data_IF_103786464088
#
_entry.id   IF_103786464088
#
_cell.length_a   1.000
_cell.length_b   1.000
_cell.length_c   1.000
_cell.angle_alpha   90.00
_cell.angle_beta   90.00
_cell.angle_gamma   90.00
#
_symmetry.space_group_name_H-M   'P 1'
#
loop_
_entity.id
_entity.type
_entity.pdbx_description
1 polymer ?
#
# COMPACT_ATOMS: atom_id res chain seq x y z
N UNK A 1 2.60 -15.27 -5.86
CA UNK A 1 3.87 -16.09 -4.61
C UNK A 1 3.95 -15.78 -3.62
N UNK A 2 4.67 -14.34 -3.80
CA UNK A 2 5.21 -13.66 -2.61
C UNK A 2 4.19 -13.79 -1.42
N UNK A 3 3.05 -12.80 -1.94
CA UNK A 3 1.77 -13.01 -0.82
C UNK A 3 1.38 -13.83 0.04
N UNK A 4 1.01 -14.76 -0.48
CA UNK A 4 0.92 -16.35 -0.21
C UNK A 4 1.55 -16.42 0.91
N UNK A 5 3.16 -16.50 0.69
CA UNK A 5 4.21 -16.85 1.53
C UNK A 5 4.31 -16.14 2.82
N UNK A 6 3.80 -14.20 2.45
CA UNK A 6 3.53 -13.60 4.00
C UNK A 6 2.01 -13.69 4.77
N UNK A 7 1.19 -14.43 3.96
CA UNK A 7 -0.22 -14.22 4.60
C UNK A 7 -0.23 -15.93 5.50
N UNK A 8 0.82 -16.96 4.81
CA UNK A 8 0.15 -18.51 5.42
C UNK A 8 1.32 -18.81 6.38
N UNK A 9 2.84 -18.23 6.46
CA UNK A 9 3.82 -18.10 6.93
C UNK A 9 3.67 -17.32 8.30
N UNK A 10 3.80 -17.69 9.51
CA UNK A 10 4.26 -16.52 10.43
C UNK A 10 5.56 -16.68 10.29
N UNK A 11 6.28 -16.00 9.81
CA UNK A 11 7.63 -15.99 9.92
C UNK A 11 8.58 -15.24 11.11
N UNK A 12 8.33 -16.16 12.07
CA UNK A 12 9.36 -15.85 13.39
C UNK A 12 10.27 -14.95 13.69
N UNK A 13 11.08 -14.75 12.35
CA UNK A 13 12.09 -14.12 12.00
C UNK A 13 11.86 -12.41 11.91
N UNK A 14 10.52 -12.40 11.28
CA UNK A 14 10.06 -10.69 10.88
C UNK A 14 9.25 -10.69 11.95
N UNK A 15 9.44 -8.92 12.08
CA UNK A 15 8.26 -8.46 13.32
C UNK A 15 6.75 -8.51 12.46
N UNK A 16 5.81 -8.80 13.61
CA UNK A 16 4.52 -8.95 13.07
C UNK A 16 4.27 -7.38 12.32
N UNK A 17 4.74 -6.23 12.81
CA UNK A 17 4.27 -4.76 12.29
C UNK A 17 4.54 -4.23 10.86
N UNK A 18 5.91 -4.94 10.65
CA UNK A 18 6.41 -5.26 9.51
C UNK A 18 5.62 -5.87 8.45
N UNK A 19 5.67 -7.33 9.18
CA UNK A 19 5.22 -8.50 8.17
C UNK A 19 3.49 -7.58 7.43
N UNK A 20 2.65 -7.15 8.31
CA UNK A 20 1.34 -6.40 8.09
C UNK A 20 1.54 -5.40 6.78
N UNK A 21 2.81 -4.23 7.12
CA UNK A 21 2.84 -3.48 5.84
C UNK A 21 3.94 -4.18 5.13
N UNK A 22 4.32 -5.36 4.65
CA UNK A 22 4.68 -5.57 3.46
C UNK A 22 3.37 -6.42 2.69
N UNK A 23 2.48 -6.88 3.48
CA UNK A 23 1.01 -7.72 2.76
C UNK A 23 0.18 -6.80 2.30
N UNK A 24 0.41 -5.41 2.63
CA UNK A 24 -0.43 -4.19 2.53
C UNK A 24 0.51 -3.58 1.21
N UNK A 25 1.22 -3.75 1.28
CA UNK A 25 2.66 -3.05 0.36
C UNK A 25 2.07 -3.78 -1.27
N UNK A 26 2.23 -5.16 -1.05
CA UNK A 26 1.92 -6.48 -2.10
C UNK A 26 1.14 -6.20 -2.47
N UNK A 27 -0.33 -6.06 -1.23
CA UNK A 27 -1.74 -6.10 -2.44
C UNK A 27 -1.84 -4.60 -3.19
N UNK A 28 -0.86 -3.38 -3.10
CA UNK A 28 -1.24 -2.10 -4.11
C UNK A 28 -0.71 -2.41 -4.98
N UNK A 29 0.94 -3.29 -4.69
CA UNK A 29 1.59 -3.17 -5.86
C UNK A 29 0.54 -4.62 -7.17
N UNK A 30 -0.11 -5.46 -6.57
CA UNK A 30 -1.09 -5.99 -7.01
C UNK A 30 -1.86 -5.57 -8.02
N UNK A 31 -2.66 -4.58 -7.29
CA UNK A 31 -4.18 -3.41 -7.95
C UNK A 31 -3.35 -2.75 -8.84
N UNK A 32 -2.21 -1.83 -8.78
CA UNK A 32 -1.48 -0.97 -9.38
C UNK A 32 -1.19 -1.95 -10.88
N UNK A 33 -0.22 -3.36 -10.95
CA UNK A 33 0.16 -3.66 -11.62
C UNK A 33 -1.17 -4.17 -12.72
N UNK A 34 -2.39 -4.80 -11.94
CA UNK A 34 -3.31 -5.24 -12.31
C UNK A 34 -4.22 -4.02 -13.08
N UNK A 35 -4.41 -2.70 -12.76
CA UNK A 35 -4.97 -1.61 -13.17
C UNK A 35 -3.83 -1.00 -14.49
N UNK A 36 -2.72 -1.15 -14.49
CA UNK A 36 -1.73 -0.94 -15.71
C UNK A 36 -1.94 -1.97 -16.77
N UNK A 37 -2.04 -3.42 -16.74
CA UNK A 37 -2.33 -4.12 -17.61
C UNK A 37 -3.86 -4.52 -18.15
N UNK A 38 -5.03 -4.42 -17.62
CA UNK A 38 -6.27 -4.21 -18.02
C UNK A 38 -6.84 -2.59 -18.09
N UNK A 39 -5.94 -1.80 -17.43
CA UNK A 39 -6.79 -0.58 -17.77
C UNK A 39 -6.52 0.49 -19.00
N UNK A 40 -5.03 0.64 -18.37
CA UNK A 40 -3.84 1.84 -19.08
C UNK A 40 -3.50 1.13 -20.57
N UNK A 41 -3.05 -0.38 -20.24
CA UNK A 41 -2.17 -0.68 -21.67
C UNK A 41 -3.43 -0.50 -22.76
N UNK A 42 -4.55 -1.49 -22.69
CA UNK A 42 -5.89 -0.99 -23.76
C UNK A 42 -6.15 0.60 -23.78
N UNK A 43 -6.31 0.94 -22.96
CA UNK A 43 -6.25 2.76 -22.99
C UNK A 43 -5.29 2.93 -23.96
N UNK A 44 -4.19 3.11 -24.03
CA UNK A 44 -2.88 3.02 -24.59
C UNK A 44 -3.12 2.92 -25.99
N UNK A 45 -3.62 1.36 -26.56
CA UNK A 45 -4.23 1.12 -27.95
C UNK A 45 -5.45 1.13 -28.33
N UNK A 46 -5.84 2.47 -27.80
CA UNK A 46 -6.94 3.64 -28.09
C UNK A 46 -8.62 2.51 -27.66
N UNK A 47 -8.48 1.75 -27.04
CA UNK A 47 -10.02 0.54 -26.39
C UNK A 47 -10.60 1.94 -25.80
N UNK A 48 -10.03 2.93 -24.87
CA UNK A 48 -10.98 3.81 -23.75
C UNK A 48 -9.63 4.69 -23.35
N UNK A 49 -9.60 5.82 -23.70
CA UNK A 49 -8.99 7.31 -23.74
C UNK A 49 -8.94 8.02 -22.54
N UNK A 50 -10.23 7.88 -21.65
CA UNK A 50 -10.43 8.43 -20.69
C UNK A 50 -10.59 8.45 -19.09
N UNK A 51 -9.68 7.19 -19.23
CA UNK A 51 -9.14 6.39 -17.98
C UNK A 51 -7.73 7.12 -17.09
N UNK A 52 -6.98 7.83 -17.53
CA UNK A 52 -5.83 8.02 -17.72
C UNK A 52 -5.19 8.61 -16.78
N UNK A 53 -5.61 9.43 -15.92
CA UNK A 53 -4.89 10.14 -14.80
C UNK A 53 -5.05 9.69 -13.35
N UNK A 54 -4.41 9.53 -12.59
CA UNK A 54 -4.31 10.39 -10.91
C UNK A 54 -4.47 9.36 -9.68
N UNK A 55 -5.07 8.05 -9.94
CA UNK A 55 -5.10 7.21 -8.46
C UNK A 55 -3.88 6.30 -8.15
N UNK A 56 -3.19 5.82 -8.78
CA UNK A 56 -2.47 4.97 -8.33
C UNK A 56 -0.71 5.68 -7.36
N UNK A 57 -0.28 6.83 -7.98
CA UNK A 57 0.94 7.21 -7.42
C UNK A 57 1.01 7.50 -5.56
N UNK A 58 -0.43 8.13 -5.66
CA UNK A 58 0.15 8.39 -3.60
C UNK A 58 -0.30 7.74 -2.80
N UNK A 59 -0.51 6.04 -3.03
CA UNK A 59 -0.95 5.01 -2.12
C UNK A 59 0.32 4.40 -2.28
N UNK A 60 1.06 4.33 -3.24
CA UNK A 60 2.54 3.69 -3.50
C UNK A 60 3.60 4.34 -2.46
N UNK A 61 3.74 5.24 -2.13
CA UNK A 61 4.26 6.45 -1.79
C UNK A 61 4.31 6.59 0.32
N UNK A 62 2.78 6.21 0.33
CA UNK A 62 1.90 5.93 1.26
C UNK A 62 2.78 4.39 2.24
N UNK A 63 2.90 3.80 1.94
CA UNK A 63 3.38 2.10 2.59
C UNK A 63 4.43 2.22 2.10
N UNK A 64 5.53 2.82 1.30
CA UNK A 64 6.37 2.52 1.37
C UNK A 64 7.71 3.81 2.28
N UNK A 65 6.96 4.64 2.28
CA UNK A 65 6.85 5.32 3.78
C UNK A 65 6.78 5.07 5.00
N UNK A 66 5.50 4.30 5.59
CA UNK A 66 5.51 3.25 6.46
C UNK A 66 6.60 2.54 6.71
N UNK A 67 6.95 2.05 5.44
CA UNK A 67 7.80 0.70 5.74
C UNK A 67 9.40 1.49 5.90
N UNK A 68 9.80 2.48 5.72
CA UNK A 68 10.40 3.60 6.37
C UNK A 68 10.67 3.55 7.61
N UNK A 69 9.92 4.30 7.79
CA UNK A 69 9.63 4.46 9.11
C UNK A 69 9.75 3.48 10.26
N UNK A 70 8.94 2.02 9.68
CA UNK A 70 8.77 1.47 10.82
C UNK A 70 10.69 0.67 11.31
N UNK A 71 11.20 0.55 9.46
CA UNK A 71 12.37 0.16 9.80
C UNK A 71 13.01 1.07 10.99
N UNK A 72 12.92 2.70 10.79
CA UNK A 72 13.95 3.64 11.10
C UNK A 72 13.87 3.58 13.08
N UNK A 73 12.76 3.56 13.13
CA UNK A 73 11.75 3.70 14.43
C UNK A 73 12.43 2.08 15.25
N UNK A 74 12.54 0.83 14.19
CA UNK A 74 13.60 -0.02 15.17
C UNK A 74 14.48 0.00 15.54
N UNK A 75 15.33 0.40 14.42
CA UNK A 75 17.11 1.18 14.44
C UNK A 75 17.20 2.15 15.82
N UNK A 76 16.11 3.24 15.62
CA UNK A 76 16.30 5.20 16.34
C UNK A 76 15.93 4.26 17.82
N UNK A 77 14.89 3.27 18.32
CA UNK A 77 14.32 3.13 19.62
C UNK A 77 13.63 2.02 19.34
N UNK A 78 14.56 0.85 19.73
CA UNK A 78 14.21 -0.45 19.45
C UNK A 78 12.91 -0.93 20.50
N UNK A 79 13.59 0.02 21.76
CA UNK A 79 12.45 -0.71 23.09
C UNK A 79 11.06 -0.25 22.66
N UNK A 80 11.13 0.87 22.68
CA UNK A 80 9.66 1.78 22.02
C UNK A 80 8.73 1.08 20.81
N UNK A 81 9.62 0.00 20.23
CA UNK A 81 9.17 -0.53 18.73
C UNK A 81 7.78 -0.96 18.98
N UNK A 82 7.68 -1.77 19.90
CA UNK A 82 6.17 -2.55 20.28
C UNK A 82 5.28 -1.67 20.89
N UNK A 83 5.71 -0.76 21.45
CA UNK A 83 4.62 0.17 21.86
C UNK A 83 3.89 1.73 20.44
N UNK A 84 4.89 2.04 20.00
CA UNK A 84 4.65 2.42 18.60
C UNK A 84 4.33 1.87 17.16
N UNK A 85 4.43 0.26 17.05
CA UNK A 85 4.01 -0.72 16.04
C UNK A 85 3.37 -1.48 16.77
N UNK A 86 2.80 -1.38 17.55
CA UNK A 86 1.93 -2.85 18.06
C UNK A 86 0.39 -2.80 16.66
N UNK A 87 0.37 -4.34 16.74
CA UNK A 87 -0.31 -4.88 15.18
C UNK A 87 -1.40 -4.05 15.00
N UNK A 88 -2.48 -3.51 16.27
CA UNK A 88 -3.53 -3.05 16.52
C UNK A 88 -3.09 -1.28 15.47
N UNK A 89 -2.59 -0.79 16.37
CA UNK A 89 -2.10 0.33 15.44
C UNK A 89 -1.77 0.51 13.85
N UNK A 90 -1.02 -0.75 13.56
CA UNK A 90 -0.01 -1.02 12.53
C UNK A 90 -1.19 -1.14 11.18
N UNK A 91 -2.36 -1.95 11.69
CA UNK A 91 -3.59 -2.39 10.88
C UNK A 91 -4.63 -0.95 10.76
N UNK A 92 -4.84 -0.42 11.75
CA UNK A 92 -5.58 1.11 11.76
C UNK A 92 -4.72 2.02 11.30
N UNK A 93 -3.16 2.09 11.25
CA UNK A 93 -2.74 2.86 10.23
C UNK A 93 -2.48 2.42 8.94
N UNK A 94 -2.62 1.20 8.46
CA UNK A 94 -2.73 0.43 6.84
C UNK A 94 -4.38 0.82 6.34
N UNK A 95 -5.43 0.72 7.33
CA UNK A 95 -6.49 1.36 6.70
C UNK A 95 -7.07 2.85 6.46
N UNK A 96 -6.12 3.15 7.80
CA UNK A 96 -5.96 5.17 7.11
C UNK A 96 -5.32 5.27 6.07
N UNK A 97 -4.22 4.76 5.81
CA UNK A 97 -3.64 4.57 4.11
C UNK A 97 -5.01 4.80 3.00
N UNK A 98 -5.29 3.07 3.39
CA UNK A 98 -6.67 2.94 2.17
C UNK A 98 -7.78 3.64 2.26
N UNK A 99 -8.18 4.62 3.15
CA UNK A 99 -9.33 5.57 3.16
C UNK A 99 -9.02 6.64 2.83
N UNK A 100 -7.34 7.24 2.86
CA UNK A 100 -7.05 8.59 2.51
C UNK A 100 -6.93 8.04 0.95
N UNK A 101 -6.48 7.17 0.13
CA UNK A 101 -6.19 6.42 -1.21
C UNK A 101 -7.51 6.95 -2.04
N UNK A 102 -8.60 6.14 -0.95
CA UNK A 102 -9.82 6.41 -1.92
C UNK A 102 -10.67 7.67 -1.89
N UNK A 103 -10.33 8.45 -0.71
CA UNK A 103 -10.47 9.58 -0.87
C UNK A 103 -9.91 10.85 -1.58
N UNK A 104 -8.47 10.65 -1.66
CA UNK A 104 -7.88 10.98 -2.61
C UNK A 104 -8.44 10.89 -4.24
N UNK A 105 -8.76 9.69 -4.52
CA UNK A 105 -9.23 8.97 -5.84
C UNK A 105 -10.91 9.78 -6.13
N UNK A 106 -11.43 10.81 -4.84
CA UNK A 106 -12.93 10.81 -5.35
C UNK A 106 -12.69 12.19 -6.65
N UNK A 107 -12.16 12.81 -6.46
CA UNK A 107 -11.71 14.16 -7.85
C UNK A 107 -11.92 13.62 -8.92
N UNK A 108 -11.18 12.47 -9.11
CA UNK A 108 -10.68 11.72 -10.57
C UNK A 108 -11.58 11.76 -10.54
N UNK A 109 -12.57 10.71 -10.23
CA UNK A 109 -14.01 10.24 -10.70
C UNK A 109 -15.39 11.16 -10.95
N UNK A 110 -14.83 12.19 -9.91
CA UNK A 110 -15.96 13.26 -10.18
C UNK A 110 -15.73 14.29 -11.43
N UNK A 111 -14.50 14.34 -11.95
CA UNK A 111 -14.39 14.84 -13.09
C UNK A 111 -14.47 16.29 -13.18
N UNK A 112 -13.44 17.21 -11.58
CA UNK A 112 -12.93 18.44 -12.25
C UNK A 112 -11.57 18.01 -12.80
N UNK A 113 -11.19 18.05 -13.47
CA UNK A 113 -9.84 18.20 -14.08
C UNK A 113 -10.55 18.86 -15.33
#
# INVERSE_FOLDING_TARGET
>A
RFLYVLLKKRIRVLDPSFQILLIHLTWYNILDASSVVFIRDPAAYGLVPEFYEATTLSCCMGFHVLLGLNRLTAFTFPIKQIEIWSPLITHVVCYLVWVVAVVSSIPIIVGDS
#
